data_IF_103297150613
#
_entry.id   IF_103297150613
#
_cell.length_a   1.000
_cell.length_b   1.000
_cell.length_c   1.000
_cell.angle_alpha   90.00
_cell.angle_beta   90.00
_cell.angle_gamma   90.00
#
_symmetry.space_group_name_H-M   'P 1'
#
loop_
_entity.id
_entity.type
_entity.pdbx_description
1 polymer ?
#
# COMPACT_ATOMS: atom_id res chain seq x y z
N UNK A 1 -9.30 1.77 -16.20
CA UNK A 1 -8.98 1.25 -14.52
C UNK A 1 -9.48 0.66 -14.31
N UNK A 2 -8.93 -0.24 -13.77
CA UNK A 2 -9.78 -1.93 -13.36
C UNK A 2 -10.04 -1.75 -12.00
N UNK A 3 -11.01 -2.15 -10.96
CA UNK A 3 -11.23 -2.00 -9.39
C UNK A 3 -11.51 -3.26 -9.52
N UNK A 4 -10.97 -3.94 -8.29
CA UNK A 4 -11.48 -5.31 -7.24
C UNK A 4 -11.11 -5.14 -5.87
N UNK A 5 -12.12 -5.18 -5.80
CA UNK A 5 -12.59 -5.51 -3.61
C UNK A 5 -13.07 -6.40 -3.16
N UNK A 6 -11.79 -6.98 -3.02
CA UNK A 6 -11.59 -7.92 -1.98
C UNK A 6 -12.01 -7.47 -0.68
N UNK A 7 -13.21 -7.83 -0.11
CA UNK A 7 -14.08 -7.64 1.20
C UNK A 7 -14.13 -8.28 2.18
N UNK A 8 -13.60 -8.29 3.55
CA UNK A 8 -13.73 -9.01 4.09
C UNK A 8 -14.50 -8.83 5.71
N UNK A 9 -15.63 -7.91 5.54
CA UNK A 9 -16.76 -7.36 6.49
C UNK A 9 -17.41 -8.77 7.28
N UNK A 10 -18.00 -8.70 7.90
CA UNK A 10 -19.08 -9.36 8.43
C UNK A 10 -20.13 -10.19 7.41
N UNK A 11 -20.59 -9.25 6.87
CA UNK A 11 -21.64 -9.05 5.50
C UNK A 11 -21.01 -8.17 4.25
N UNK A 12 -21.77 -8.80 3.07
CA UNK A 12 -21.53 -8.43 1.86
C UNK A 12 -22.00 -6.97 1.75
N UNK A 13 -21.55 -6.14 0.81
CA UNK A 13 -21.79 -5.10 0.33
C UNK A 13 -22.94 -5.46 -0.01
N UNK A 14 -24.39 -4.61 0.02
CA UNK A 14 -25.69 -4.65 -0.39
C UNK A 14 -25.88 -4.20 -1.97
N UNK A 15 -24.98 -3.39 -2.25
CA UNK A 15 -25.07 -2.76 -3.61
C UNK A 15 -24.58 -3.04 -4.37
N UNK A 16 -23.82 -4.10 -4.06
CA UNK A 16 -22.24 -4.78 -5.19
C UNK A 16 -22.70 -4.87 -6.70
N UNK A 17 -23.80 -4.91 -6.92
CA UNK A 17 -24.54 -5.23 -8.45
C UNK A 17 -25.21 -4.35 -9.00
N UNK A 18 -25.24 -2.67 -8.31
CA UNK A 18 -24.87 -1.45 -8.83
C UNK A 18 -23.85 -0.81 -9.58
N UNK A 19 -22.70 -1.72 -9.63
CA UNK A 19 -21.50 -1.31 -10.09
C UNK A 19 -20.78 -2.54 -10.55
N UNK A 20 -20.98 -2.77 -11.85
CA UNK A 20 -21.06 -3.84 -12.76
C UNK A 20 -19.52 -3.57 -13.06
N UNK A 21 -18.95 -2.53 -13.21
CA UNK A 21 -17.40 -2.28 -13.32
C UNK A 21 -16.28 -2.49 -12.31
N UNK A 22 -16.94 -3.27 -11.43
CA UNK A 22 -16.04 -3.77 -10.32
C UNK A 22 -16.52 -5.19 -9.68
N UNK A 23 -14.55 -5.71 -9.55
CA UNK A 23 -14.80 -6.84 -9.31
C UNK A 23 -15.12 -7.09 -8.30
N UNK A 24 -15.85 -7.57 -7.22
CA UNK A 24 -16.14 -7.62 -6.04
C UNK A 24 -16.28 -9.07 -5.95
N UNK A 25 -15.57 -8.91 -4.48
CA UNK A 25 -15.29 -10.49 -4.07
C UNK A 25 -15.27 -10.14 -2.22
N UNK A 26 -16.10 -10.83 -1.76
CA UNK A 26 -17.13 -11.13 -0.66
C UNK A 26 -16.56 -12.23 0.43
N UNK A 27 -14.74 -12.39 1.17
CA UNK A 27 -14.28 -13.13 1.87
C UNK A 27 -14.25 -12.53 3.11
N UNK A 28 -15.69 -12.91 4.18
CA UNK A 28 -15.66 -12.74 5.48
C UNK A 28 -14.42 -13.18 6.12
N UNK A 29 -14.15 -12.43 7.32
CA UNK A 29 -12.54 -12.68 8.51
C UNK A 29 -11.32 -13.03 7.54
N UNK A 30 -11.65 -12.62 6.44
CA UNK A 30 -10.31 -13.36 5.56
C UNK A 30 -9.10 -12.39 5.92
N UNK A 31 -7.90 -12.57 6.06
CA UNK A 31 -6.64 -11.81 6.14
C UNK A 31 -6.54 -11.21 4.80
N UNK A 32 -5.91 -9.75 5.73
CA UNK A 32 -5.54 -9.28 4.16
C UNK A 32 -4.56 -9.46 3.25
N UNK A 33 -3.32 -10.42 3.63
CA UNK A 33 -2.60 -10.52 3.21
C UNK A 33 -3.19 -11.70 2.11
N UNK A 34 -4.62 -12.51 2.60
CA UNK A 34 -4.48 -13.74 1.87
C UNK A 34 -5.84 -13.52 1.54
N UNK A 35 -6.28 -12.53 1.41
CA UNK A 35 -7.73 -11.32 0.44
C UNK A 35 -6.91 -11.24 -1.22
N UNK A 36 -5.50 -10.61 -0.77
CA UNK A 36 -4.57 -10.08 -1.45
C UNK A 36 -4.17 -11.47 -2.41
N UNK A 37 -3.95 -12.51 -2.31
CA UNK A 37 -3.85 -13.79 -2.83
C UNK A 37 -4.82 -14.52 -3.69
N UNK A 38 -5.60 -13.98 -3.29
CA UNK A 38 -6.88 -14.53 -3.96
C UNK A 38 -6.98 -12.96 -5.61
N UNK A 39 -6.81 -11.91 -5.33
CA UNK A 39 -7.09 -11.16 -6.35
C UNK A 39 -5.87 -10.94 -7.30
N UNK A 40 -4.32 -11.25 -6.91
CA UNK A 40 -3.32 -11.27 -7.67
C UNK A 40 -3.26 -11.83 -8.80
N UNK A 41 -3.82 -12.66 -9.04
CA UNK A 41 -4.20 -13.42 -10.35
C UNK A 41 -4.90 -12.85 -11.72
N UNK A 42 -5.88 -11.86 -10.82
CA UNK A 42 -7.08 -11.08 -12.11
C UNK A 42 -6.25 -9.23 -12.27
N UNK A 43 -4.79 -9.42 -11.62
CA UNK A 43 -4.06 -8.11 -12.37
C UNK A 43 -4.02 -8.45 -13.26
N UNK A 44 -4.20 -7.55 -14.61
CA UNK A 44 -3.67 -7.64 -15.83
C UNK A 44 -3.05 -6.33 -16.48
N UNK A 45 -3.15 -5.00 -15.63
CA UNK A 45 -2.67 -3.97 -15.96
C UNK A 45 -0.99 -4.16 -15.02
N UNK A 46 -0.58 -2.99 -16.28
CA UNK A 46 1.16 -2.82 -15.90
C UNK A 46 1.22 -2.13 -14.47
N UNK A 47 0.58 -1.71 -13.91
CA UNK A 47 0.55 -1.36 -12.02
C UNK A 47 -0.59 -1.19 -11.44
N UNK A 48 -0.18 -1.26 -10.41
CA UNK A 48 -1.55 -1.82 -9.47
C UNK A 48 -1.06 -0.39 -8.30
N UNK A 49 -2.31 -0.42 -8.05
CA UNK A 49 -2.52 0.42 -6.80
C UNK A 49 -3.38 -0.04 -5.35
N UNK A 50 -2.75 0.03 -4.40
CA UNK A 50 -4.03 -0.23 -3.15
C UNK A 50 -4.03 0.88 -2.11
N UNK A 51 -5.58 1.07 -2.27
CA UNK A 51 -6.25 1.87 -1.62
C UNK A 51 -7.44 1.32 -0.79
N UNK A 52 -6.85 1.75 0.27
CA UNK A 52 -8.00 1.17 1.15
C UNK A 52 -9.26 1.96 1.04
N UNK A 53 -10.61 1.28 2.20
CA UNK A 53 -11.89 1.78 1.86
C UNK A 53 -12.09 2.86 2.36
N UNK A 54 -11.14 3.34 3.35
CA UNK A 54 -11.52 4.68 3.72
C UNK A 54 -10.45 5.98 3.24
N UNK A 55 -10.27 5.61 2.00
CA UNK A 55 -9.23 6.64 1.32
C UNK A 55 -10.09 6.54 0.09
N UNK A 56 -9.82 7.97 -0.63
CA UNK A 56 -9.65 8.48 -2.04
C UNK A 56 -8.57 8.12 -3.03
N UNK A 57 -8.93 7.58 -4.39
CA UNK A 57 -7.73 7.87 -5.16
C UNK A 57 -8.48 8.91 -5.92
N UNK A 58 -7.40 9.81 -6.87
CA UNK A 58 -7.24 10.98 -7.63
C UNK A 58 -6.63 10.44 -9.03
N UNK A 59 -7.68 10.24 -9.81
CA UNK A 59 -7.36 9.56 -11.61
C UNK A 59 -6.12 10.61 -12.03
N UNK A 60 -6.71 11.70 -11.90
CA UNK A 60 -5.04 12.42 -12.72
C UNK A 60 -4.03 12.61 -12.08
N UNK A 61 -4.08 12.62 -10.88
CA UNK A 61 -2.27 11.64 -10.02
C UNK A 61 -2.03 10.89 -10.71
N UNK A 62 -2.51 9.33 -10.37
CA UNK A 62 -2.19 8.30 -11.17
C UNK A 62 -1.79 8.39 -12.06
N UNK A 63 -2.75 9.23 -12.93
CA UNK A 63 -1.59 9.37 -14.48
C UNK A 63 -0.22 9.54 -14.62
N UNK A 64 -0.37 10.60 -13.60
CA UNK A 64 0.99 11.06 -13.51
C UNK A 64 1.90 10.44 -13.00
N UNK A 65 1.97 9.23 -12.23
CA UNK A 65 2.52 8.38 -12.12
C UNK A 65 3.17 7.42 -12.83
N UNK A 66 2.04 6.68 -13.36
CA UNK A 66 2.40 5.73 -13.98
C UNK A 66 2.69 6.50 -15.67
N UNK A 67 2.78 7.76 -15.89
CA UNK A 67 3.63 7.86 -16.97
C UNK A 67 4.72 8.11 -16.76
N UNK A 68 5.40 8.89 -15.68
CA UNK A 68 6.50 8.77 -15.37
C UNK A 68 7.24 7.36 -15.19
N UNK A 69 6.31 6.49 -14.59
CA UNK A 69 6.95 4.94 -14.56
C UNK A 69 7.14 4.66 -15.96
N UNK A 70 6.38 4.73 -16.89
CA UNK A 70 6.99 4.54 -18.24
C UNK A 70 8.32 5.02 -18.89
N UNK A 71 8.24 6.48 -18.30
CA UNK A 71 9.66 6.87 -18.51
C UNK A 71 10.64 6.56 -18.20
N UNK A 72 10.48 5.88 -16.81
CA UNK A 72 11.40 5.58 -15.86
C UNK A 72 11.58 4.05 -15.43
N UNK A 73 11.89 3.34 -16.37
CA UNK A 73 12.22 1.35 -16.89
C UNK A 73 12.91 1.56 -15.23
N UNK A 74 13.64 2.16 -14.86
CA UNK A 74 14.46 1.56 -13.51
C UNK A 74 13.66 1.70 -12.07
N UNK A 75 12.24 2.60 -12.40
CA UNK A 75 11.87 3.09 -11.12
C UNK A 75 10.60 1.67 -10.90
N UNK A 76 10.55 1.14 -9.83
CA UNK A 76 9.65 -0.01 -9.60
C UNK A 76 8.20 0.87 -8.98
N UNK A 77 8.03 2.32 -8.62
CA UNK A 77 7.38 2.89 -7.59
C UNK A 77 7.49 4.19 -7.77
N UNK A 78 6.12 4.77 -7.69
CA UNK A 78 6.01 5.99 -7.83
C UNK A 78 4.92 6.85 -6.81
N UNK A 79 4.64 7.45 -5.93
CA UNK A 79 3.86 8.29 -4.97
C UNK A 79 3.58 9.79 -5.54
N UNK A 80 2.30 10.05 -4.99
CA UNK A 80 2.47 11.73 -5.30
C UNK A 80 2.49 12.19 -3.26
N UNK A 81 1.61 13.41 -3.88
CA UNK A 81 1.31 14.33 -2.45
C UNK A 81 0.19 13.60 -1.95
N UNK A 82 -0.06 13.40 -0.74
CA UNK A 82 -1.67 12.59 0.13
C UNK A 82 -1.73 13.48 1.21
N UNK A 83 -3.29 13.85 1.27
CA UNK A 83 -3.58 14.88 1.95
C UNK A 83 -4.39 13.81 2.95
N UNK A 84 -4.46 13.65 4.30
CA UNK A 84 -5.01 13.31 5.40
C UNK A 84 -6.29 14.51 5.65
N UNK A 85 -7.46 14.24 5.73
CA UNK A 85 -8.79 14.70 6.13
C UNK A 85 -9.56 14.18 7.30
N UNK A 86 -10.40 14.98 7.96
CA UNK A 86 -10.97 14.67 9.01
C UNK A 86 -12.33 15.68 8.86
N UNK A 87 -13.66 14.60 8.91
CA UNK A 87 -15.20 15.44 9.03
C UNK A 87 -15.45 15.57 9.91
N UNK A 88 -15.88 16.76 10.54
CA UNK A 88 -15.84 17.31 11.95
C UNK A 88 -17.59 18.44 11.88
N UNK A 89 -18.76 17.60 12.31
CA UNK A 89 -19.63 18.48 12.35
C UNK A 89 -20.32 19.31 10.52
N UNK A 90 -20.08 18.89 9.59
CA UNK A 90 -20.61 18.92 8.41
C UNK A 90 -19.34 19.82 7.95
N UNK A 91 -18.34 19.89 8.81
CA UNK A 91 -17.26 20.78 7.37
C UNK A 91 -15.91 19.33 7.45
N UNK A 92 -15.05 19.68 6.45
CA UNK A 92 -13.67 19.03 6.26
C UNK A 92 -12.81 19.69 6.50
N UNK A 93 -11.66 19.28 6.95
CA UNK A 93 -10.67 19.82 7.46
C UNK A 93 -9.33 19.04 6.84
N UNK A 94 -8.43 19.47 6.22
CA UNK A 94 -7.54 18.61 5.11
C UNK A 94 -6.05 19.19 5.85
N UNK A 95 -5.26 18.31 5.83
CA UNK A 95 -3.61 18.73 6.64
C UNK A 95 -2.75 17.48 5.71
N UNK A 96 -1.69 17.88 4.99
CA UNK A 96 -0.66 17.41 4.34
C UNK A 96 -0.42 16.32 5.27
N UNK A 97 0.25 15.24 5.01
CA UNK A 97 0.95 13.80 5.34
C UNK A 97 2.45 13.56 5.02
N UNK A 98 3.33 13.60 6.00
CA UNK A 98 4.51 13.24 5.63
C UNK A 98 5.06 14.11 4.77
N UNK A 99 5.01 15.53 5.12
CA UNK A 99 5.85 16.76 4.55
C UNK A 99 7.11 16.66 4.15
N UNK A 100 7.62 15.70 5.20
CA UNK A 100 9.26 15.74 4.59
C UNK A 100 9.63 14.87 3.78
N UNK A 101 8.86 14.17 2.91
CA UNK A 101 8.93 13.06 2.09
C UNK A 101 8.61 13.92 0.49
N UNK A 102 8.16 14.80 0.43
CA UNK A 102 7.28 15.10 -0.57
C UNK A 102 8.00 15.42 -1.57
N UNK A 103 9.45 15.96 -1.45
CA UNK A 103 10.63 15.79 -2.98
C UNK A 103 11.28 14.58 -2.65
N UNK A 104 11.39 12.97 -2.12
CA UNK A 104 12.05 12.14 -1.57
C UNK A 104 12.05 11.36 -2.61
N UNK A 105 13.26 11.44 -3.49
CA UNK A 105 13.99 9.99 -4.06
C UNK A 105 14.43 9.09 -3.66
N UNK A 106 14.30 7.80 -4.03
CA UNK A 106 15.44 6.87 -3.29
C UNK A 106 15.99 6.32 -4.79
N UNK A 107 17.41 6.84 -5.30
CA UNK A 107 18.06 6.70 -6.93
C UNK A 107 19.18 5.76 -6.67
N UNK A 108 19.30 5.12 -5.42
CA UNK A 108 20.66 4.41 -5.44
C UNK A 108 20.99 3.07 -6.39
N UNK A 109 21.83 2.86 -7.54
CA UNK A 109 21.90 1.53 -8.28
C UNK A 109 21.63 0.36 -7.68
N UNK A 110 22.37 -0.14 -6.60
CA UNK A 110 22.25 -1.22 -5.84
C UNK A 110 20.45 -0.98 -4.98
N UNK A 111 20.05 -2.18 -4.76
CA UNK A 111 18.82 -2.14 -3.74
C UNK A 111 20.11 -1.84 -2.20
N UNK A 112 20.89 -2.45 -1.60
CA UNK A 112 21.50 -1.85 -0.96
C UNK A 112 21.56 -0.72 -0.62
N UNK A 113 22.18 0.22 -1.42
CA UNK A 113 22.06 1.59 -1.65
C UNK A 113 21.21 2.58 -1.49
N UNK A 114 19.59 1.59 -2.00
CA UNK A 114 18.41 2.39 -1.91
C UNK A 114 17.72 1.73 -0.37
N UNK A 115 18.04 0.86 0.13
CA UNK A 115 17.86 0.28 1.64
C UNK A 115 18.42 1.48 2.61
N UNK A 116 19.92 1.96 2.20
CA UNK A 116 20.18 2.71 3.14
C UNK A 116 19.90 4.16 2.82
N UNK A 117 19.49 4.68 1.72
CA UNK A 117 18.76 5.86 1.40
C UNK A 117 17.75 6.27 2.57
N UNK A 118 16.79 4.98 2.44
CA UNK A 118 15.35 4.68 2.98
C UNK A 118 15.47 5.18 4.31
N UNK A 119 16.71 4.25 5.04
CA UNK A 119 16.64 3.88 6.67
C UNK A 119 16.25 5.23 7.66
N UNK A 120 16.18 6.35 7.26
CA UNK A 120 15.74 7.57 7.40
C UNK A 120 14.12 7.93 7.29
N UNK A 121 13.69 7.21 6.20
CA UNK A 121 12.80 7.86 5.54
C UNK A 121 11.17 7.30 6.20
N UNK A 122 10.44 7.31 6.31
CA UNK A 122 9.18 6.35 6.75
C UNK A 122 8.24 6.93 5.58
N UNK A 123 7.58 6.19 4.41
CA UNK A 123 6.92 6.18 3.31
C UNK A 123 6.26 5.22 3.23
N UNK A 124 4.92 5.23 3.82
CA UNK A 124 3.80 4.04 3.24
C UNK A 124 3.79 3.41 1.92
N UNK A 125 4.69 2.81 1.12
CA UNK A 125 5.26 2.54 -0.35
C UNK A 125 4.18 1.73 -0.73
N UNK A 126 3.46 1.06 0.18
CA UNK A 126 2.26 -0.03 -0.10
C UNK A 126 1.28 0.64 -0.71
N UNK A 127 0.93 1.84 -0.55
CA UNK A 127 0.18 2.77 -1.29
C UNK A 127 0.26 3.58 -2.61
N UNK A 128 1.52 3.40 -2.69
CA UNK A 128 2.31 4.34 -4.01
C UNK A 128 1.70 3.15 -5.45
N UNK A 129 1.85 4.02 -6.47
CA UNK A 129 1.65 3.31 -7.96
C UNK A 129 2.71 2.21 -8.08
N UNK A 130 2.72 0.77 -8.16
CA UNK A 130 3.36 -0.05 -8.35
C UNK A 130 3.57 -0.92 -9.46
N UNK A 131 4.83 -0.90 -10.03
CA UNK A 131 4.76 -1.74 -11.07
C UNK A 131 4.12 -3.51 -10.78
N UNK A 132 3.27 -3.60 -11.44
CA UNK A 132 2.19 -5.47 -11.25
C UNK A 132 3.13 -6.22 -11.03
N UNK A 133 4.07 -6.57 -11.81
CA UNK A 133 5.68 -7.46 -11.42
C UNK A 133 6.33 -7.46 -10.31
N UNK A 134 6.66 -6.02 -9.82
CA UNK A 134 7.02 -5.93 -8.45
C UNK A 134 6.54 -6.54 -7.80
N UNK A 135 5.28 -5.57 -7.87
CA UNK A 135 4.49 -5.76 -6.56
C UNK A 135 3.90 -7.15 -6.31
N UNK A 136 3.90 -8.42 -7.38
CA UNK A 136 3.92 -9.86 -7.51
C UNK A 136 4.51 -10.31 -6.44
N UNK A 137 5.91 -9.77 -6.87
CA UNK A 137 7.23 -10.38 -6.21
C UNK A 137 7.08 -9.82 -5.05
N UNK A 138 7.11 -8.87 -4.77
CA UNK A 138 6.90 -8.21 -2.87
C UNK A 138 6.21 -9.22 -2.73
N UNK A 139 4.47 -9.31 -3.08
CA UNK A 139 3.66 -10.14 -2.41
C UNK A 139 3.94 -11.76 -2.49
N UNK A 140 4.47 -12.02 -3.11
CA UNK A 140 4.85 -13.55 -2.91
C UNK A 140 5.77 -13.90 -1.94
N UNK A 141 6.89 -13.38 -1.21
CA UNK A 141 7.64 -13.35 -0.43
C UNK A 141 6.97 -13.20 0.91
N UNK A 142 5.53 -12.56 0.82
CA UNK A 142 4.84 -12.31 2.44
C UNK A 142 4.75 -13.82 2.49
N UNK A 143 4.72 -14.96 1.67
CA UNK A 143 4.96 -16.39 2.31
C UNK A 143 5.83 -17.46 2.33
N UNK A 144 5.97 -18.28 2.92
CA UNK A 144 6.49 -19.51 3.27
C UNK A 144 6.27 -20.29 2.04
N UNK A 145 6.98 -21.49 1.67
CA UNK A 145 7.38 -22.46 0.69
C UNK A 145 6.00 -23.35 0.81
N UNK A 146 5.19 -23.02 2.09
CA UNK A 146 4.18 -24.22 2.49
C UNK A 146 3.23 -23.22 2.04
N UNK A 147 2.98 -22.31 1.94
CA UNK A 147 1.50 -20.78 1.58
C UNK A 147 1.09 -20.74 3.11
N UNK A 148 1.78 -20.76 3.92
CA UNK A 148 1.51 -19.82 5.19
C UNK A 148 2.19 -18.71 5.68
N UNK A 149 1.54 -17.95 5.64
CA UNK A 149 1.62 -16.30 5.85
C UNK A 149 3.23 -16.33 7.09
N UNK A 150 4.25 -15.77 6.16
CA UNK A 150 5.10 -15.19 6.80
C UNK A 150 4.82 -14.05 7.94
N UNK A 151 3.91 -13.13 8.03
CA UNK A 151 3.84 -11.91 8.82
C UNK A 151 2.26 -12.09 9.03
N UNK A 152 1.77 -12.42 10.16
CA UNK A 152 0.60 -12.45 11.06
C UNK A 152 0.19 -10.94 11.47
N UNK A 153 1.03 -9.91 11.93
CA UNK A 153 1.15 -8.73 12.36
C UNK A 153 1.51 -7.55 10.78
N UNK A 154 0.32 -6.43 11.04
CA UNK A 154 -0.18 -6.11 9.41
C UNK A 154 0.94 -4.73 8.96
N UNK A 155 1.60 -4.08 10.51
CA UNK A 155 2.96 -3.61 10.48
C UNK A 155 3.83 -4.16 10.00
N UNK A 156 4.43 -5.34 10.76
CA UNK A 156 5.82 -5.95 9.55
C UNK A 156 5.33 -6.42 8.23
N UNK A 157 3.70 -6.72 8.04
CA UNK A 157 3.68 -6.81 6.32
C UNK A 157 4.20 -5.52 5.89
N UNK A 158 3.13 -3.94 6.03
CA UNK A 158 3.91 -3.07 5.80
C UNK A 158 4.95 -2.27 5.52
N UNK A 159 6.04 -2.53 6.78
CA UNK A 159 7.09 -2.28 6.40
C UNK A 159 7.99 -3.33 5.86
N UNK A 160 7.92 -4.42 5.57
CA UNK A 160 8.23 -5.45 4.78
C UNK A 160 8.28 -5.12 2.94
N UNK A 161 6.89 -4.44 3.08
CA UNK A 161 6.29 -3.90 1.52
C UNK A 161 7.05 -2.90 1.14
N UNK A 162 7.65 -2.33 2.49
CA UNK A 162 8.09 -0.38 1.54
C UNK A 162 9.69 -1.11 1.12
N UNK A 163 10.18 -1.75 2.13
CA UNK A 163 11.77 -1.95 1.97
C UNK A 163 12.14 -3.07 0.68
N UNK A 164 11.18 -4.20 0.11
CA UNK A 164 10.94 -4.68 -1.06
C UNK A 164 10.07 -3.85 -2.00
N UNK A 165 9.74 -2.91 -2.31
CA UNK A 165 9.56 -2.09 -3.01
C UNK A 165 10.63 -1.29 -3.34
N UNK A 166 11.87 -1.25 -3.03
CA UNK A 166 12.81 -0.54 -2.99
C UNK A 166 13.50 -2.04 -3.59
N UNK A 167 13.91 -2.98 -3.39
CA UNK A 167 14.65 -4.00 -3.63
C UNK A 167 14.83 -4.01 -5.52
N UNK A 168 13.30 -4.03 -5.70
CA UNK A 168 12.73 -4.16 -6.59
C UNK A 168 13.22 -3.49 -7.98
N UNK A 169 13.02 -1.83 -7.49
CA UNK A 169 13.58 -0.23 -8.61
C UNK A 169 13.65 0.59 -7.19
N UNK A 170 14.08 1.75 -8.33
CA UNK A 170 14.15 3.17 -7.56
C UNK A 170 12.82 3.70 -7.62
N UNK A 171 12.67 4.70 -6.29
CA UNK A 171 11.49 5.41 -5.96
C UNK A 171 11.94 6.54 -6.44
N UNK A 172 9.89 7.34 -6.87
CA UNK A 172 10.00 8.69 -6.89
C UNK A 172 8.72 9.54 -5.98
N UNK A 173 8.82 10.36 -4.78
CA UNK A 173 7.89 10.86 -5.11
C UNK A 173 7.95 12.23 -5.62
N UNK A 174 6.56 12.54 -6.86
CA UNK A 174 6.47 13.24 -8.00
C UNK A 174 4.95 14.49 -6.91
N UNK A 175 5.37 15.73 -7.90
CA UNK A 175 4.55 17.30 -6.52
C UNK A 175 2.77 17.11 -7.62
N UNK A 176 2.52 15.84 -7.61
CA UNK A 176 0.81 15.69 -7.74
C UNK A 176 0.18 15.09 -6.67
N UNK A 177 -0.81 15.37 -6.89
CA UNK A 177 -1.95 15.55 -5.14
C UNK A 177 -2.74 13.67 -5.99
N UNK A 178 -2.53 13.09 -5.37
CA UNK A 178 -2.89 11.80 -6.17
C UNK A 178 -4.24 10.50 -4.98
N UNK A 179 -4.15 10.77 -3.48
CA UNK A 179 -4.68 10.56 -2.75
C UNK A 179 -5.23 11.37 -1.54
N UNK A 180 -6.34 10.89 -0.99
CA UNK A 180 -7.23 11.88 0.19
C UNK A 180 -7.19 10.38 1.15
N UNK A 181 -6.53 10.69 2.47
CA UNK A 181 -6.89 9.62 3.52
C UNK A 181 -7.76 9.94 4.49
N UNK A 182 -8.86 9.44 4.85
CA UNK A 182 -9.02 9.57 6.31
C UNK A 182 -8.70 9.19 7.09
N UNK A 183 -8.85 10.65 8.21
CA UNK A 183 -8.11 10.06 9.59
C UNK A 183 -9.37 10.00 11.13
N UNK A 184 -9.62 8.10 10.98
CA UNK A 184 -10.65 7.73 11.82
C UNK A 184 -9.98 7.14 12.79
N UNK A 185 -10.52 6.92 14.29
CA UNK A 185 -10.07 6.44 15.39
C UNK A 185 -10.43 5.04 14.97
N UNK A 186 -10.19 4.76 15.68
CA UNK A 186 -10.47 2.77 16.08
C UNK A 186 -10.06 1.82 14.54
N UNK A 187 -9.00 2.55 13.47
CA UNK A 187 -8.48 2.09 12.83
C UNK A 187 -7.23 0.48 12.95
N UNK A 188 -7.46 -0.30 11.90
CA UNK A 188 -6.38 -1.17 12.19
C UNK A 188 -5.58 -0.93 13.11
N UNK A 189 -4.32 0.17 12.40
CA UNK A 189 -3.11 0.79 12.68
C UNK A 189 -3.22 1.13 14.62
N UNK A 190 -4.88 1.27 15.26
CA UNK A 190 -5.10 1.61 16.66
C UNK A 190 -4.78 0.25 17.23
N UNK A 191 -5.23 -0.67 17.13
CA UNK A 191 -5.57 -2.49 17.35
C UNK A 191 -4.16 -3.40 16.86
N UNK A 192 -3.37 -2.34 16.11
CA UNK A 192 -2.28 -3.59 15.56
C UNK A 192 -1.35 -3.07 16.72
N UNK A 193 -0.72 -4.28 17.49
CA UNK A 193 0.96 -4.29 18.24
C UNK A 193 1.80 -3.53 17.56
N UNK A 194 2.08 -2.09 17.88
CA UNK A 194 3.19 -1.33 17.68
C UNK A 194 4.66 -1.83 17.36
N UNK A 195 5.57 -1.64 16.24
CA UNK A 195 6.67 -2.57 15.66
C UNK A 195 7.54 -2.01 16.88
N UNK A 196 7.53 -1.27 17.51
CA UNK A 196 8.48 -1.41 18.80
C UNK A 196 8.65 -2.10 19.79
N UNK A 197 6.78 -2.72 20.08
CA UNK A 197 6.76 -3.81 20.74
C UNK A 197 6.92 -4.89 20.71
N UNK A 198 6.52 -5.49 18.99
CA UNK A 198 6.99 -6.52 18.34
C UNK A 198 8.68 -6.55 18.62
N UNK A 199 9.67 -5.58 17.89
CA UNK A 199 11.07 -5.64 18.04
C UNK A 199 11.46 -5.71 19.19
N UNK A 200 11.04 -5.91 20.92
CA UNK A 200 11.09 -6.21 21.70
C UNK A 200 10.45 -7.32 22.82
N UNK A 201 9.30 -7.88 22.17
CA UNK A 201 8.89 -8.75 22.56
C UNK A 201 9.41 -9.77 21.99
N UNK A 202 8.93 -11.08 23.05
CA UNK A 202 9.85 -12.60 22.38
C UNK A 202 8.52 -13.39 21.51
N UNK A 203 7.47 -13.06 21.79
CA UNK A 203 6.29 -13.65 20.90
C UNK A 203 6.03 -13.20 19.57
N UNK A 204 6.86 -12.22 19.07
CA UNK A 204 6.85 -11.51 17.97
C UNK A 204 8.49 -12.09 17.01
N UNK A 205 9.41 -12.40 17.61
CA UNK A 205 10.70 -12.60 17.16
C UNK A 205 10.60 -13.70 16.15
N UNK A 206 9.74 -14.39 15.50
CA UNK A 206 10.20 -15.11 15.20
C UNK A 206 9.54 -14.66 13.60
N UNK A 207 8.98 -13.62 13.65
CA UNK A 207 8.47 -12.50 12.55
C UNK A 207 8.90 -11.40 12.07
N UNK A 208 10.04 -11.18 13.21
CA UNK A 208 10.98 -9.97 12.72
C UNK A 208 12.05 -10.34 12.49
#
# INVERSE_FOLDING_TARGET
IKILVPDSSDHPFADAEKYPDITYLHRPKLHFLLKLKEVLPMISTPYVLYCADDDFAVPSGIAQMTAFLDEHPDYSTAQGHYLTFTPRKGKISFYPRYIRYFDKQVTGETPRERLLQEKNMYASLLYSVIRTRAFQRMYAACFNPDGSLRFRNLFLAEEFFNHAALIFGKYATLPYFYSAREHITGSAAETTVPVSVIKTSHKYREEY
#
